data_IF_295368194882
#
_entry.id   IF_295368194882
#
_cell.length_a   1.000
_cell.length_b   1.000
_cell.length_c   1.000
_cell.angle_alpha   90.00
_cell.angle_beta   90.00
_cell.angle_gamma   90.00
#
_symmetry.space_group_name_H-M   'P 1'
#
loop_
_entity.id
_entity.type
_entity.pdbx_description
1 polymer ?
#
# COMPACT_ATOMS: atom_id res chain seq x y z
N UNK A 1 -17.21 -10.53 -8.86
CA UNK A 1 -15.82 -10.33 -7.79
C UNK A 1 -16.14 -12.25 -6.91
N UNK A 2 -15.32 -12.51 -7.18
CA UNK A 2 -15.19 -14.16 -6.16
C UNK A 2 -14.95 -13.89 -4.92
N UNK A 3 -15.44 -14.67 -4.26
CA UNK A 3 -15.88 -13.87 -2.35
C UNK A 3 -14.19 -14.11 -1.97
N UNK A 4 -13.27 -14.63 -2.23
CA UNK A 4 -12.07 -14.85 -1.72
C UNK A 4 -11.24 -14.03 -2.41
N UNK A 5 -11.60 -12.76 -3.60
CA UNK A 5 -10.35 -12.27 -3.74
C UNK A 5 -10.99 -10.97 -3.19
N UNK A 6 -12.03 -10.54 -2.55
CA UNK A 6 -12.91 -9.64 -1.45
C UNK A 6 -12.00 -9.81 0.16
N UNK A 7 -12.21 -10.87 0.09
CA UNK A 7 -11.72 -11.37 1.44
C UNK A 7 -10.26 -11.11 1.72
N UNK A 8 -9.55 -11.62 0.75
CA UNK A 8 -8.03 -11.49 0.74
C UNK A 8 -7.49 -9.84 0.74
N UNK A 9 -8.45 -8.68 -0.09
CA UNK A 9 -8.66 -7.32 0.04
C UNK A 9 -8.66 -6.54 1.15
N UNK A 10 -9.74 -7.34 2.40
CA UNK A 10 -9.93 -6.75 3.60
C UNK A 10 -9.09 -7.53 4.61
N UNK A 11 -8.40 -8.51 4.47
CA UNK A 11 -7.66 -9.10 5.54
C UNK A 11 -5.99 -7.85 5.28
N UNK A 12 -5.88 -8.12 4.13
CA UNK A 12 -4.56 -6.77 3.89
C UNK A 12 -4.95 -5.61 4.44
N UNK A 13 -6.03 -5.26 4.01
CA UNK A 13 -6.39 -3.70 4.67
C UNK A 13 -6.49 -4.11 6.50
N UNK A 14 -7.47 -4.30 6.83
CA UNK A 14 -7.30 -5.08 7.87
C UNK A 14 -5.90 -4.92 8.93
N UNK A 15 -4.45 -6.01 8.13
CA UNK A 15 -3.28 -5.95 8.32
C UNK A 15 -2.65 -4.98 8.33
N UNK A 16 -2.99 -4.20 7.08
CA UNK A 16 -2.42 -3.00 6.79
C UNK A 16 -2.70 -1.53 8.04
N UNK A 17 -4.07 -1.74 8.78
CA UNK A 17 -4.26 -0.87 9.06
C UNK A 17 -4.16 -0.94 10.86
N UNK A 18 -3.96 -2.70 10.95
CA UNK A 18 -3.20 -2.66 11.79
C UNK A 18 -1.96 -2.36 12.29
N UNK A 19 -0.83 -3.01 11.13
CA UNK A 19 0.72 -2.12 11.83
C UNK A 19 0.42 -0.77 11.54
N UNK A 20 -0.32 -0.27 10.48
CA UNK A 20 0.12 1.70 10.52
C UNK A 20 -0.41 2.09 11.61
N UNK A 21 -1.36 1.69 12.26
CA UNK A 21 -1.99 2.58 13.60
C UNK A 21 -1.71 2.23 14.78
N UNK A 22 -1.19 0.92 14.71
CA UNK A 22 -0.82 0.46 16.21
C UNK A 22 0.85 -0.57 16.42
N UNK A 23 1.30 -1.10 15.06
CA UNK A 23 3.26 -1.25 15.09
C UNK A 23 3.57 -0.70 15.15
N UNK A 24 3.45 0.91 14.17
CA UNK A 24 4.71 1.42 13.94
C UNK A 24 4.41 2.61 15.03
N UNK A 25 3.71 3.30 15.31
CA UNK A 25 3.38 3.77 16.73
C UNK A 25 4.07 3.26 17.82
N UNK A 26 3.87 1.87 18.07
CA UNK A 26 4.32 1.69 19.04
C UNK A 26 6.06 1.14 19.03
N UNK A 27 6.17 1.30 17.67
CA UNK A 27 8.04 1.00 17.26
C UNK A 27 8.62 2.68 17.92
N UNK A 28 8.32 3.81 17.66
CA UNK A 28 8.57 4.80 17.87
C UNK A 28 8.30 5.33 19.49
N UNK A 29 7.28 5.05 19.89
CA UNK A 29 6.83 5.55 21.33
C UNK A 29 7.76 4.39 22.05
N UNK A 30 8.21 3.52 21.86
CA UNK A 30 9.07 2.26 22.62
C UNK A 30 11.01 2.79 22.41
N UNK A 31 10.65 3.73 21.34
CA UNK A 31 12.21 4.44 21.13
C UNK A 31 13.33 3.00 20.36
N UNK A 32 12.10 1.97 19.70
CA UNK A 32 12.92 1.05 18.75
C UNK A 32 13.52 1.93 17.62
N UNK A 33 12.68 3.06 16.90
CA UNK A 33 13.72 3.79 16.23
C UNK A 33 14.00 4.88 17.02
N UNK A 34 14.43 5.61 17.36
CA UNK A 34 14.66 6.78 18.01
C UNK A 34 14.64 8.12 17.00
N UNK A 35 14.21 8.87 17.66
CA UNK A 35 13.87 10.29 17.28
C UNK A 35 14.39 11.49 18.51
N UNK A 36 14.92 11.90 17.80
CA UNK A 36 15.56 13.00 18.66
C UNK A 36 15.07 14.35 18.52
N UNK A 37 14.99 15.24 17.92
CA UNK A 37 14.55 16.37 17.41
C UNK A 37 13.39 16.45 17.33
N UNK A 38 12.38 15.86 17.60
CA UNK A 38 10.83 16.39 18.20
C UNK A 38 10.13 15.54 19.20
N UNK A 39 9.53 15.84 19.99
CA UNK A 39 9.05 15.18 20.97
C UNK A 39 7.87 14.03 20.58
N UNK A 40 8.62 12.06 20.47
CA UNK A 40 7.29 11.39 20.14
C UNK A 40 5.96 11.38 20.22
N UNK A 41 5.40 11.77 21.28
CA UNK A 41 4.46 11.37 21.83
C UNK A 41 3.31 12.89 20.72
N UNK A 42 3.99 14.04 20.74
CA UNK A 42 3.44 14.87 20.32
C UNK A 42 3.69 14.58 18.75
N UNK A 43 4.47 14.71 18.10
CA UNK A 43 4.69 14.04 16.75
C UNK A 43 3.99 12.99 16.11
N UNK A 44 3.85 11.67 17.07
CA UNK A 44 2.69 10.74 16.38
C UNK A 44 1.19 11.22 16.30
N UNK A 45 0.66 12.08 17.50
CA UNK A 45 -0.42 12.36 17.40
C UNK A 45 -0.63 13.67 16.15
N UNK A 46 0.08 14.52 16.13
CA UNK A 46 -0.12 15.64 14.72
C UNK A 46 0.30 15.41 13.24
N UNK A 47 1.72 14.58 13.25
CA UNK A 47 2.30 14.56 12.31
C UNK A 47 2.31 13.02 11.37
N UNK A 48 2.62 11.74 12.29
CA UNK A 48 2.66 10.72 11.77
C UNK A 48 0.91 10.42 11.40
N UNK A 49 0.60 10.40 12.50
CA UNK A 49 -1.12 10.00 12.47
C UNK A 49 -1.94 10.37 11.10
N UNK A 50 -1.65 11.75 10.73
CA UNK A 50 -1.81 12.26 9.73
C UNK A 50 -1.78 12.00 8.21
N UNK A 51 -0.68 11.52 8.24
CA UNK A 51 0.35 10.74 7.45
C UNK A 51 0.50 9.37 7.01
N UNK A 52 0.35 8.69 8.28
CA UNK A 52 -0.51 7.49 8.01
C UNK A 52 -1.59 7.15 7.76
N UNK A 53 -2.82 8.13 7.87
CA UNK A 53 -4.00 7.73 7.18
C UNK A 53 -4.41 8.43 5.63
N UNK A 54 -3.22 9.33 5.49
CA UNK A 54 -2.86 9.86 3.88
C UNK A 54 -2.75 8.71 3.42
N UNK A 55 -1.70 7.63 3.41
CA UNK A 55 -1.04 7.18 2.75
C UNK A 55 -1.84 5.88 2.65
N UNK A 56 -3.03 5.29 3.78
CA UNK A 56 -3.41 4.32 3.79
C UNK A 56 -4.73 4.40 3.26
N UNK A 57 -5.46 5.76 3.27
CA UNK A 57 -6.23 6.01 2.47
C UNK A 57 -6.44 5.54 1.24
N UNK A 58 -5.22 6.46 0.36
CA UNK A 58 -4.70 6.19 -0.91
C UNK A 58 -4.47 4.82 -1.09
N UNK A 59 -3.70 4.36 -0.69
CA UNK A 59 -3.54 3.03 -1.27
C UNK A 59 -4.72 1.93 -1.23
N UNK A 60 -5.51 2.10 -0.14
CA UNK A 60 -6.97 1.12 -0.03
C UNK A 60 -7.67 1.60 -1.32
N UNK A 61 -7.91 2.68 -1.82
CA UNK A 61 -8.77 3.56 -2.63
C UNK A 61 -8.09 3.28 -4.29
N UNK A 62 -6.96 3.36 -4.22
CA UNK A 62 -6.02 3.04 -5.61
C UNK A 62 -6.18 1.26 -5.78
N UNK A 63 -6.40 0.42 -4.37
CA UNK A 63 -6.49 -0.87 -4.52
C UNK A 63 -7.75 -1.30 -5.09
N UNK A 64 -8.77 -0.94 -4.33
CA UNK A 64 -9.94 -0.57 -5.16
C UNK A 64 -10.64 -0.64 -6.44
N UNK A 65 -9.93 0.76 -6.67
CA UNK A 65 -10.18 0.81 -8.33
C UNK A 65 -9.58 0.01 -8.95
N UNK A 66 -8.19 -0.19 -8.49
CA UNK A 66 -7.37 -1.25 -9.85
C UNK A 66 -8.76 -2.46 -9.90
N UNK A 67 -8.90 -2.77 -8.69
CA UNK A 67 -9.68 -4.30 -9.01
C UNK A 67 -11.05 -3.74 -9.36
N UNK A 68 -11.41 -3.28 -9.39
CA UNK A 68 -12.95 -2.88 -9.85
C UNK A 68 -13.19 -2.44 -11.40
N UNK A 69 -11.61 -1.86 -11.92
CA UNK A 69 -11.59 -1.62 -13.31
C UNK A 69 -11.03 -2.95 -13.80
N UNK A 70 -10.22 -3.74 -13.07
CA UNK A 70 -9.55 -4.94 -13.64
C UNK A 70 -10.58 -6.12 -13.61
N UNK A 71 -11.70 -5.75 -12.90
CA UNK A 71 -12.88 -7.16 -13.09
C UNK A 71 -13.49 -7.04 -14.13
N UNK A 72 -13.66 -5.87 -15.08
CA UNK A 72 -14.66 -5.47 -15.78
C UNK A 72 -13.52 -5.25 -17.02
N UNK A 73 -12.30 -5.81 -17.21
CA UNK A 73 -11.77 -5.65 -18.15
C UNK A 73 -11.82 -6.93 -19.06
N UNK A 74 -12.14 -5.92 -20.83
CA UNK A 74 -12.47 -6.94 -21.38
C UNK A 74 -10.87 -7.23 -22.70
N UNK A 75 -10.29 -7.65 -22.05
CA UNK A 75 -9.06 -8.37 -22.61
C UNK A 75 -9.15 -9.21 -23.54
N UNK A 76 -8.67 -8.91 -25.27
CA UNK A 76 -9.01 -9.95 -26.03
C UNK A 76 -7.76 -10.50 -27.12
N UNK A 77 -6.88 -9.45 -26.20
CA UNK A 77 -5.36 -9.99 -26.77
C UNK A 77 -4.18 -9.46 -25.84
N UNK A 78 -2.72 -9.46 -25.83
CA UNK A 78 -1.63 -9.27 -25.25
C UNK A 78 -1.22 -7.76 -25.36
N UNK A 79 -1.73 -7.09 -26.97
CA UNK A 79 -1.83 -5.41 -26.18
C UNK A 79 -2.87 -4.74 -25.13
N UNK A 80 -3.40 -5.45 -25.25
CA UNK A 80 -4.93 -5.07 -24.26
C UNK A 80 -3.85 -5.64 -22.83
N UNK A 81 -3.55 -6.30 -22.92
CA UNK A 81 -2.68 -6.92 -20.75
C UNK A 81 -1.70 -5.88 -21.04
N UNK A 82 -1.15 -5.32 -22.32
CA UNK A 82 0.34 -4.02 -21.92
C UNK A 82 -0.14 -3.18 -21.28
N UNK A 83 -1.50 -2.85 -21.97
CA UNK A 83 -2.36 -1.51 -21.78
C UNK A 83 -2.98 -1.59 -20.27
N UNK A 84 -3.51 -2.57 -19.74
CA UNK A 84 -3.85 -3.19 -18.37
C UNK A 84 -2.45 -2.83 -17.65
N UNK A 85 -0.87 -3.24 -17.39
CA UNK A 85 0.22 -3.12 -17.53
C UNK A 85 0.37 -1.53 -16.75
N UNK A 86 0.39 -0.81 -17.91
CA UNK A 86 0.44 0.45 -17.79
C UNK A 86 -0.73 1.08 -16.60
N UNK A 87 -1.68 0.69 -16.82
CA UNK A 87 -3.04 1.49 -15.83
C UNK A 87 -2.56 0.91 -14.20
N UNK A 88 -2.33 -0.84 -14.30
CA UNK A 88 -1.79 -0.84 -13.23
C UNK A 88 -1.00 0.28 -12.28
N UNK A 89 0.30 0.15 -12.57
CA UNK A 89 1.75 1.56 -12.70
C UNK A 89 1.32 2.87 -12.64
N UNK A 90 0.17 3.38 -12.94
CA UNK A 90 -0.02 4.53 -12.87
C UNK A 90 -0.86 4.64 -11.70
N UNK A 91 -1.72 3.38 -11.24
CA UNK A 91 -2.43 2.99 -10.06
C UNK A 91 -1.37 3.09 -8.74
N UNK A 92 -0.59 2.68 -8.64
CA UNK A 92 0.71 2.27 -7.98
C UNK A 92 1.56 3.62 -7.82
N UNK A 93 1.22 4.81 -8.66
CA UNK A 93 1.99 6.42 -8.76
C UNK A 93 1.36 6.63 -7.80
N UNK A 94 -0.12 6.65 -7.39
CA UNK A 94 -1.14 7.16 -6.50
C UNK A 94 -0.45 6.91 -4.55
N UNK A 95 -0.30 5.77 -4.48
CA UNK A 95 0.49 5.14 -3.27
C UNK A 95 1.59 6.60 -2.96
N UNK A 96 2.33 6.21 -3.81
CA UNK A 96 3.89 6.84 -4.38
C UNK A 96 3.96 8.01 -3.75
N UNK A 97 2.94 8.96 -4.44
CA UNK A 97 2.57 10.34 -4.28
C UNK A 97 2.20 10.61 -3.19
N UNK A 98 1.57 9.91 -2.51
CA UNK A 98 1.09 9.89 -1.41
C UNK A 98 1.97 10.13 0.03
N UNK A 99 2.87 9.00 -0.54
CA UNK A 99 4.12 9.48 0.76
C UNK A 99 4.61 10.55 0.29
N UNK A 100 4.98 11.08 -0.81
CA UNK A 100 5.64 12.44 -0.75
C UNK A 100 4.51 13.98 -0.44
N UNK A 101 3.38 13.07 -0.30
CA UNK A 101 2.57 13.80 0.08
C UNK A 101 2.88 13.84 1.80
N UNK A 102 2.83 13.01 2.29
CA UNK A 102 2.87 12.41 3.64
C UNK A 102 3.95 13.06 4.32
N UNK A 103 4.88 12.96 3.83
CA UNK A 103 6.69 13.73 4.07
C UNK A 103 6.69 15.00 3.83
N UNK A 104 5.82 15.68 3.15
CA UNK A 104 6.40 16.96 2.36
C UNK A 104 5.40 17.85 3.64
N UNK A 105 4.55 17.58 3.55
CA UNK A 105 3.22 18.51 4.48
C UNK A 105 3.11 17.78 6.18
N UNK A 106 3.71 16.85 6.04
CA UNK A 106 3.14 16.49 7.56
C UNK A 106 4.69 15.78 8.64
N UNK A 107 5.72 15.42 7.98
CA UNK A 107 7.08 15.06 8.82
C UNK A 107 7.56 16.35 9.41
N UNK A 108 7.25 16.69 10.57
CA UNK A 108 8.23 17.39 10.95
C UNK A 108 9.42 16.95 11.98
N UNK A 109 9.94 15.39 11.51
CA UNK A 109 11.04 15.27 12.32
C UNK A 109 11.91 14.81 11.11
N UNK A 110 13.18 15.44 11.02
CA UNK A 110 14.53 15.21 10.23
C UNK A 110 14.90 13.72 10.38
N UNK A 111 15.00 12.91 11.77
CA UNK A 111 15.66 12.14 11.98
C UNK A 111 14.53 10.58 11.67
N UNK A 112 13.05 11.09 11.83
CA UNK A 112 12.31 9.85 11.02
C UNK A 112 12.17 9.81 9.60
N UNK A 113 12.55 10.42 9.24
CA UNK A 113 12.20 10.63 7.69
C UNK A 113 12.88 9.63 6.71
N UNK A 114 13.94 9.00 7.19
CA UNK A 114 14.24 7.63 6.53
C UNK A 114 13.69 6.53 6.90
N UNK A 115 13.80 6.69 8.13
CA UNK A 115 12.82 4.88 8.89
C UNK A 115 11.28 5.13 8.33
N UNK A 116 10.76 6.49 8.49
CA UNK A 116 9.03 6.61 7.59
C UNK A 116 8.99 6.47 6.29
N UNK A 117 9.76 6.71 5.84
CA UNK A 117 9.18 6.40 3.94
C UNK A 117 10.01 5.00 3.97
N UNK A 118 10.83 4.84 3.99
CA UNK A 118 10.48 2.73 4.24
C UNK A 118 9.72 1.86 4.87
N UNK A 119 9.18 2.56 6.08
CA UNK A 119 7.46 1.95 6.58
C UNK A 119 6.28 2.19 5.81
N UNK A 120 6.03 3.57 4.80
CA UNK A 120 5.85 3.38 4.20
C UNK A 120 5.43 3.13 2.60
N UNK A 121 6.93 2.88 2.52
CA UNK A 121 6.85 1.93 1.17
C UNK A 121 6.55 0.61 1.67
N UNK A 122 6.89 -0.02 2.80
CA UNK A 122 6.52 -1.27 3.70
C UNK A 122 4.45 -1.41 3.28
N UNK A 123 4.18 -0.27 3.39
CA UNK A 123 2.36 -0.56 3.51
C UNK A 123 2.21 -0.02 2.38
N UNK A 124 2.53 0.66 1.35
CA UNK A 124 2.23 0.44 0.10
C UNK A 124 2.04 -1.41 -0.58
N UNK A 125 3.44 -1.52 -0.67
CA UNK A 125 3.77 -3.31 -0.18
C UNK A 125 2.43 -3.96 0.11
N UNK A 126 2.04 -3.71 1.44
CA UNK A 126 1.12 -4.64 2.05
C UNK A 126 -0.37 -4.22 1.72
N UNK A 127 -0.64 -2.98 1.53
CA UNK A 127 -1.71 -2.96 0.98
C UNK A 127 -2.02 -2.51 -0.14
N UNK A 128 -1.49 -2.09 -1.18
CA UNK A 128 -1.51 -1.97 -2.50
C UNK A 128 -1.09 -3.06 -3.41
N UNK A 129 0.42 -3.21 -3.03
CA UNK A 129 1.00 -4.61 -4.14
C UNK A 129 0.72 -5.85 -4.14
N UNK A 130 0.53 -6.28 -2.40
CA UNK A 130 0.40 -7.57 -2.04
C UNK A 130 -1.35 -7.84 -2.66
N UNK A 131 -2.46 -7.40 -1.98
CA UNK A 131 -4.05 -7.31 -2.55
C UNK A 131 -3.69 -7.48 -4.33
N UNK A 132 -3.17 -6.27 -4.86
CA UNK A 132 -3.53 -6.30 -6.47
C UNK A 132 -2.80 -7.58 -7.01
N UNK A 133 -1.33 -8.53 -6.26
CA UNK A 133 -0.68 -9.44 -7.00
C UNK A 133 -1.40 -10.56 -6.78
N UNK A 134 -2.39 -10.89 -5.97
CA UNK A 134 -2.58 -12.17 -5.13
C UNK A 134 -4.15 -12.08 -5.43
N UNK A 135 -5.15 -10.94 -5.67
CA UNK A 135 -6.21 -10.69 -6.21
C UNK A 135 -6.59 -10.18 -7.58
N UNK A 136 -5.99 -9.52 -8.10
CA UNK A 136 -6.05 -10.04 -9.64
C UNK A 136 -6.65 -10.71 -10.25
N UNK A 137 -8.25 -10.07 -11.15
CA UNK A 137 -8.42 -10.91 -11.89
C UNK A 137 -8.59 -11.69 -13.38
N UNK A 138 -8.50 -12.58 -13.68
CA UNK A 138 -8.22 -13.80 -14.73
C UNK A 138 -7.03 -12.91 -15.77
N UNK A 139 -6.93 -13.30 -17.13
CA UNK A 139 -5.98 -12.58 -17.66
C UNK A 139 -4.82 -11.59 -17.20
N UNK A 140 -5.64 -10.73 -16.19
CA UNK A 140 -4.78 -9.84 -15.54
C UNK A 140 -3.68 -10.33 -14.28
N UNK A 141 -3.75 -11.51 -13.81
CA UNK A 141 -3.42 -12.14 -12.89
C UNK A 141 -1.77 -11.81 -12.60
N UNK A 142 -1.02 -11.99 -13.54
CA UNK A 142 0.50 -11.57 -13.51
C UNK A 142 0.65 -10.72 -13.86
N UNK A 143 0.10 -9.54 -13.98
CA UNK A 143 0.33 -8.27 -14.43
C UNK A 143 1.41 -7.30 -13.01
N UNK A 144 0.86 -7.48 -12.27
CA UNK A 144 1.58 -6.89 -10.74
C UNK A 144 2.87 -7.37 -11.10
N UNK A 145 4.04 -7.07 -10.60
CA UNK A 145 5.31 -7.50 -10.59
C UNK A 145 5.62 -8.60 -9.63
N UNK A 146 6.26 -9.63 -9.73
CA UNK A 146 6.24 -10.89 -8.80
C UNK A 146 5.15 -11.49 -8.81
N UNK A 147 4.03 -11.18 -8.90
CA UNK A 147 2.82 -12.21 -9.12
C UNK A 147 2.43 -13.80 -9.34
N UNK A 148 3.14 -13.65 -10.05
CA UNK A 148 3.68 -15.06 -10.65
C UNK A 148 4.12 -15.96 -9.80
N UNK A 149 5.41 -15.80 -9.05
CA UNK A 149 6.20 -16.36 -8.07
C UNK A 149 5.49 -16.46 -6.42
N UNK A 150 4.19 -15.33 -6.46
CA UNK A 150 4.11 -15.38 -5.29
C UNK A 150 2.85 -16.21 -4.93
N UNK A 151 1.82 -16.19 -6.16
CA UNK A 151 0.80 -17.03 -6.67
C UNK A 151 1.51 -18.90 -6.35
N UNK A 152 2.20 -18.91 -7.08
CA UNK A 152 3.02 -20.27 -7.20
C UNK A 152 3.23 -20.93 -5.89
N UNK A 153 3.74 -19.91 -4.81
CA UNK A 153 3.86 -20.44 -3.48
C UNK A 153 2.90 -20.35 -2.36
N UNK A 154 1.34 -19.89 -3.05
CA UNK A 154 0.33 -19.41 -2.18
C UNK A 154 -0.22 -20.65 -3.49
N UNK A 155 -0.15 -21.73 -3.98
CA UNK A 155 -0.59 -23.01 -4.59
C UNK A 155 -1.96 -22.54 -5.62
N UNK A 156 -1.86 -21.09 -5.77
CA UNK A 156 -3.05 -20.69 -6.55
C UNK A 156 -2.38 -20.18 -8.48
#
# INVERSE_FOLDING_TARGET
>A
MKAGEITRIAVFSVLGAGIMFFVQPWVYENRIIRISDVSPDVWLEESYTSGAITVFAVSVISTLIWYLTAAKARVKGSADVERWRLFWWIFLLLPIASICIAIGFFNQSQDALLSLTALYIFDIILVFWLPTATSSPGLLMYLPPGAFILRRLLGA
#
